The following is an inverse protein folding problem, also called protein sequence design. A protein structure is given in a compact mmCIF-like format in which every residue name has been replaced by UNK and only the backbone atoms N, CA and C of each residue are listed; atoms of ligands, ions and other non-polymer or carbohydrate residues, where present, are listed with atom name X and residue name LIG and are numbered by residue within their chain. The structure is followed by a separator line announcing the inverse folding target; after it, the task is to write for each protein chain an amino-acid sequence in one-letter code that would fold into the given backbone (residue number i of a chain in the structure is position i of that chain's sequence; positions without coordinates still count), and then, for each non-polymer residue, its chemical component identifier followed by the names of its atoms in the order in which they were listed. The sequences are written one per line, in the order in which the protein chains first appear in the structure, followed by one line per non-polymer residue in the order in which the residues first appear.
data_IF_334070861919
#
_entry.id   IF_334070861919
#
_cell.length_a   1.000
_cell.length_b   1.000
_cell.length_c   1.000
_cell.angle_alpha   90.00
_cell.angle_beta   90.00
_cell.angle_gamma   90.00
#
_symmetry.space_group_name_H-M   'P 1'
#
loop_
_entity.id
_entity.type
_entity.pdbx_description
1 polymer ?
#
# COMPACT_ATOMS: atom_id res chain seq x y z
N UNK A 1 -46.56 0.48 1.33
CA UNK A 1 -45.70 -0.40 2.16
C UNK A 1 -44.66 -1.36 1.89
N UNK A 2 -43.81 -1.27 1.95
CA UNK A 2 -42.15 -1.97 1.68
C UNK A 2 -42.22 -2.42 0.83
N UNK A 3 -41.14 -1.72 -0.17
CA UNK A 3 -40.10 -2.22 -1.10
C UNK A 3 -39.01 -1.78 -0.42
N UNK A 4 -38.04 -2.90 0.37
CA UNK A 4 -36.83 -2.92 0.16
C UNK A 4 -36.18 -4.25 0.64
N UNK A 5 -35.63 -5.10 -0.48
CA UNK A 5 -35.08 -5.79 -1.08
C UNK A 5 -34.00 -5.63 -1.74
N UNK A 6 -32.90 -5.21 -0.67
CA UNK A 6 -31.87 -4.40 -1.46
C UNK A 6 -30.60 -5.64 -1.27
N UNK A 7 -30.13 -5.54 -2.80
CA UNK A 7 -28.98 -6.36 -3.03
C UNK A 7 -27.54 -6.65 -1.80
N UNK A 8 -27.61 -7.81 -1.31
CA UNK A 8 -26.76 -8.57 -0.23
C UNK A 8 -25.76 -9.63 -0.89
N UNK A 9 -25.13 -9.31 -1.86
CA UNK A 9 -23.88 -10.16 -2.43
C UNK A 9 -22.97 -9.91 -3.47
N UNK A 10 -23.18 -9.44 -4.06
CA UNK A 10 -22.06 -8.87 -5.19
C UNK A 10 -20.79 -8.08 -4.14
N UNK A 11 -20.91 -7.42 -3.30
CA UNK A 11 -19.90 -6.56 -2.55
C UNK A 11 -18.81 -7.13 -1.77
N UNK A 12 -19.53 -8.52 -0.96
CA UNK A 12 -18.64 -9.42 -0.60
C UNK A 12 -17.60 -10.37 -0.85
N UNK A 13 -18.16 -10.65 -1.89
CA UNK A 13 -17.57 -12.06 -2.76
C UNK A 13 -16.75 -11.51 -3.20
N UNK A 14 -16.53 -10.31 -4.00
CA UNK A 14 -15.69 -9.45 -4.90
C UNK A 14 -14.50 -8.80 -3.98
N UNK A 15 -14.52 -8.61 -2.62
CA UNK A 15 -13.85 -8.09 -1.92
C UNK A 15 -13.05 -9.52 -1.13
N UNK A 16 -13.51 -10.54 -1.29
CA UNK A 16 -12.67 -11.62 -0.81
C UNK A 16 -11.75 -11.96 -1.99
N UNK A 17 -12.52 -11.52 -3.11
CA UNK A 17 -11.55 -12.43 -4.12
C UNK A 17 -10.28 -11.69 -4.77
N UNK A 18 -10.42 -10.06 -4.47
CA UNK A 18 -9.71 -9.23 -4.31
C UNK A 18 -8.20 -9.02 -3.66
N UNK A 19 -8.66 -9.44 -2.23
CA UNK A 19 -8.09 -9.73 -1.38
C UNK A 19 -7.24 -11.18 -1.12
N UNK A 20 -7.55 -12.04 -1.92
CA UNK A 20 -6.71 -13.32 -1.55
C UNK A 20 -5.90 -13.18 -3.28
N UNK A 21 -6.22 -12.74 -3.84
CA UNK A 21 -5.48 -12.39 -5.43
C UNK A 21 -4.11 -11.47 -5.32
N UNK A 22 -4.19 -10.49 -4.34
CA UNK A 22 -3.20 -9.58 -3.76
C UNK A 22 -2.23 -10.11 -3.08
N UNK A 23 -2.80 -10.84 -1.89
CA UNK A 23 -2.29 -11.82 -1.10
C UNK A 23 -1.07 -12.54 -1.66
N UNK A 24 -2.17 -13.77 -2.93
CA UNK A 24 -1.67 -14.72 -3.77
C UNK A 24 0.14 -13.79 -4.34
N UNK A 25 -0.24 -12.30 -5.22
CA UNK A 25 0.82 -12.32 -5.97
C UNK A 25 1.92 -12.06 -4.66
N UNK A 26 1.67 -11.44 -3.33
CA UNK A 26 2.73 -12.04 -2.23
C UNK A 26 3.70 -12.80 -2.04
N UNK A 27 3.23 -13.74 -1.96
CA UNK A 27 2.84 -15.42 -1.88
C UNK A 27 4.15 -15.99 -3.15
N UNK A 28 3.87 -15.26 -4.19
CA UNK A 28 4.72 -15.32 -5.84
C UNK A 28 5.67 -15.53 -6.29
N UNK A 29 5.67 -14.01 -5.15
CA UNK A 29 7.17 -13.09 -4.88
C UNK A 29 8.10 -13.99 -4.32
N UNK A 30 7.88 -14.72 -3.04
CA UNK A 30 8.38 -15.35 -2.02
C UNK A 30 8.73 -13.97 -0.83
N UNK A 31 7.33 -13.27 -0.61
CA UNK A 31 7.25 -12.72 0.28
C UNK A 31 6.32 -13.49 2.08
N UNK A 32 7.02 -13.06 3.49
CA UNK A 32 6.71 -13.72 4.32
C UNK A 32 5.38 -12.84 4.99
N UNK A 33 4.16 -13.72 5.09
CA UNK A 33 3.11 -12.84 5.59
C UNK A 33 3.33 -12.22 6.89
N UNK A 34 3.21 -11.12 7.52
CA UNK A 34 3.18 -10.41 8.49
C UNK A 34 2.21 -10.29 9.26
N UNK A 35 1.85 -9.35 10.35
CA UNK A 35 0.36 -8.98 10.89
C UNK A 35 -0.18 -8.88 10.08
N UNK A 36 -1.64 -8.67 10.43
CA UNK A 36 -2.83 -8.89 9.89
C UNK A 36 -3.88 -8.42 10.85
N UNK A 37 -4.74 -7.15 10.16
CA UNK A 37 -5.61 -6.64 11.07
C UNK A 37 -6.64 -5.43 10.90
N UNK A 38 -7.35 -5.05 11.65
CA UNK A 38 -7.78 -3.37 11.46
C UNK A 38 -6.79 -2.60 11.10
N UNK A 39 -5.99 -2.35 11.79
CA UNK A 39 -5.09 -1.04 12.16
C UNK A 39 -3.87 -2.07 12.24
N UNK A 40 -2.13 -1.24 11.42
CA UNK A 40 -1.37 -2.34 11.53
C UNK A 40 -0.19 -1.47 11.91
N UNK A 41 0.61 -1.19 12.73
CA UNK A 41 1.74 -0.36 12.89
C UNK A 41 3.02 -1.26 13.18
N UNK A 42 3.62 -1.10 11.97
CA UNK A 42 4.77 -1.30 11.73
C UNK A 42 5.89 -0.23 12.72
N UNK A 43 6.46 -0.76 13.80
CA UNK A 43 7.50 0.09 14.65
C UNK A 43 8.85 -0.81 14.79
N UNK A 44 8.63 -1.85 14.06
CA UNK A 44 9.85 -3.17 14.11
C UNK A 44 10.18 -2.75 12.13
N UNK A 45 11.63 -3.09 12.13
CA UNK A 45 11.82 -3.35 10.57
C UNK A 45 11.80 -4.99 10.52
N UNK A 46 10.98 -5.39 9.46
CA UNK A 46 10.68 -6.67 8.78
C UNK A 46 12.13 -7.00 8.18
N UNK A 47 12.92 -8.93 9.28
CA UNK A 47 14.42 -8.94 8.05
C UNK A 47 14.24 -9.60 7.46
N UNK A 48 13.16 -9.82 6.36
CA UNK A 48 12.84 -11.03 5.46
C UNK A 48 11.69 -9.92 4.22
N UNK A 49 11.47 -10.20 3.50
CA UNK A 49 10.33 -9.37 2.61
C UNK A 49 9.18 -9.64 3.00
N UNK A 50 8.63 -8.99 3.43
CA UNK A 50 7.38 -9.07 4.24
C UNK A 50 6.02 -8.36 3.64
N UNK A 51 5.02 -8.82 4.01
CA UNK A 51 3.49 -8.28 3.15
C UNK A 51 2.53 -8.55 4.68
N UNK A 52 2.01 -6.97 4.42
CA UNK A 52 0.67 -6.98 5.82
C UNK A 52 -0.69 -6.33 5.22
N UNK A 53 -1.47 -7.56 5.92
CA UNK A 53 -2.88 -7.26 5.53
C UNK A 53 -3.96 -6.52 6.27
N UNK A 54 -4.30 -5.22 6.33
CA UNK A 54 -5.32 -4.50 7.32
C UNK A 54 -6.04 -3.88 6.74
N UNK A 55 -7.08 -2.83 7.27
CA UNK A 55 -7.47 -1.75 7.09
C UNK A 55 -6.48 -0.41 7.08
N UNK A 56 -5.96 -0.53 7.75
CA UNK A 56 -5.36 0.90 8.09
C UNK A 56 -3.51 0.75 8.28
N UNK A 57 -2.67 0.53 7.32
CA UNK A 57 -1.48 -0.05 7.54
C UNK A 57 -0.63 1.25 7.49
N UNK A 58 0.25 1.64 8.89
CA UNK A 58 1.43 2.61 9.30
C UNK A 58 2.58 2.13 9.25
N UNK A 59 3.54 2.02 8.60
CA UNK A 59 4.74 1.93 8.21
C UNK A 59 6.18 3.27 8.93
N UNK A 60 5.96 3.05 10.15
CA UNK A 60 7.07 4.16 10.87
C UNK A 60 8.50 4.01 11.10
N UNK A 61 9.20 2.86 10.47
CA UNK A 61 10.53 1.95 10.72
C UNK A 61 11.24 2.34 9.07
N UNK A 62 12.72 2.39 9.21
CA UNK A 62 12.96 2.19 7.97
C UNK A 62 13.40 0.68 7.74
N UNK A 63 13.44 0.56 6.63
CA UNK A 63 13.68 -0.93 5.52
C UNK A 63 14.59 -0.99 4.93
N UNK A 64 15.22 -1.80 4.94
CA UNK A 64 16.16 -2.42 3.90
C UNK A 64 15.92 -3.88 3.20
N UNK A 65 14.13 -3.85 3.25
CA UNK A 65 13.53 -4.96 2.63
C UNK A 65 12.56 -5.04 2.32
N UNK A 66 11.69 -5.46 0.66
CA UNK A 66 10.66 -5.15 0.09
C UNK A 66 9.23 -5.12 0.93
N UNK A 67 8.54 -4.36 0.90
CA UNK A 67 7.55 -4.30 1.83
C UNK A 67 6.07 -4.27 0.79
N UNK A 68 5.67 -5.27 1.12
CA UNK A 68 4.04 -5.66 0.74
C UNK A 68 3.18 -5.38 1.52
N UNK A 69 2.58 -4.45 1.10
CA UNK A 69 1.19 -3.92 1.84
C UNK A 69 -0.36 -4.00 0.98
N UNK A 70 -1.23 -5.36 1.80
CA UNK A 70 -2.97 -5.05 1.24
C UNK A 70 -3.57 -4.40 2.17
N UNK A 71 -3.87 -3.17 1.63
CA UNK A 71 -4.93 -2.15 2.90
C UNK A 71 -5.47 -1.35 2.07
N UNK A 72 -7.07 -0.89 2.50
CA UNK A 72 -7.48 0.44 2.42
C UNK A 72 -6.68 1.50 2.40
N UNK A 73 -5.80 1.88 3.35
CA UNK A 73 -5.39 3.38 3.74
C UNK A 73 -3.63 2.49 3.89
N UNK A 74 -2.68 3.21 3.39
CA UNK A 74 -1.48 2.97 3.93
C UNK A 74 -0.55 4.33 4.49
N UNK A 75 0.04 4.41 5.63
CA UNK A 75 0.85 5.69 5.52
C UNK A 75 1.87 5.14 5.86
N UNK A 76 3.45 5.88 5.26
CA UNK A 76 4.53 5.37 5.22
C UNK A 76 5.73 7.08 5.60
N UNK A 77 6.12 6.52 7.09
CA UNK A 77 6.50 7.99 8.01
C UNK A 77 8.14 7.49 7.38
N UNK A 78 8.74 6.42 7.32
CA UNK A 78 9.95 6.01 7.78
C UNK A 78 10.61 5.61 6.19
N UNK A 79 12.01 5.39 6.11
CA UNK A 79 12.72 5.31 5.12
C UNK A 79 12.49 3.70 4.26
N UNK A 80 12.26 3.21 3.16
CA UNK A 80 12.46 1.85 2.09
C UNK A 80 13.40 2.45 1.35
N UNK A 81 14.62 1.82 1.53
CA UNK A 81 15.82 1.46 0.23
C UNK A 81 15.55 0.74 -0.45
N UNK A 82 14.59 -0.39 -0.71
CA UNK A 82 13.98 -1.27 -1.45
C UNK A 82 12.78 -1.15 -1.81
N UNK A 83 11.93 -2.03 -2.99
CA UNK A 83 10.49 -1.53 -3.56
C UNK A 83 9.28 -1.72 -2.38
N UNK A 84 8.82 -0.99 -2.26
CA UNK A 84 7.27 -0.98 -1.90
C UNK A 84 6.03 -1.53 -2.64
N UNK A 85 5.49 -2.18 -2.67
CA UNK A 85 4.09 -2.78 -3.17
C UNK A 85 2.88 -2.51 -2.39
N UNK A 86 2.24 -1.55 -2.94
CA UNK A 86 0.76 -1.25 -2.08
C UNK A 86 -0.69 -1.93 -2.96
N UNK A 87 -1.07 -2.48 -1.98
CA UNK A 87 -2.39 -3.19 -3.07
C UNK A 87 -3.36 -2.29 -2.40
N UNK A 88 -4.48 -1.29 -2.94
CA UNK A 88 -5.72 -0.93 -1.85
C UNK A 88 -6.29 0.30 -2.75
N UNK A 89 -7.06 1.50 -1.82
CA UNK A 89 -7.66 2.86 -1.73
C UNK A 89 -6.56 3.59 -2.02
N UNK A 90 -6.14 3.75 -0.88
CA UNK A 90 -5.03 5.13 -0.67
C UNK A 90 -3.69 5.00 -0.11
N UNK A 91 -2.78 5.22 -0.66
CA UNK A 91 -1.67 5.90 0.23
C UNK A 91 -0.61 6.88 0.16
N UNK A 92 -0.62 7.13 1.49
CA UNK A 92 0.13 8.26 1.79
C UNK A 92 1.55 8.26 2.24
N UNK A 93 2.47 8.87 1.08
CA UNK A 93 3.95 9.33 1.39
C UNK A 93 4.19 10.60 2.44
N UNK A 94 4.17 10.37 4.30
CA UNK A 94 4.13 11.10 4.55
C UNK A 94 5.05 11.74 4.68
N UNK A 95 5.52 13.29 5.77
CA UNK A 95 6.73 14.06 6.19
C UNK A 95 7.51 12.40 6.83
N UNK A 96 8.60 12.84 6.38
CA UNK A 96 9.86 11.34 6.54
C UNK A 96 9.75 10.70 6.07
N UNK A 97 8.89 9.97 5.34
CA UNK A 97 8.49 8.91 4.09
C UNK A 97 9.48 8.82 3.19
N UNK A 98 10.56 8.28 2.87
CA UNK A 98 11.46 8.07 1.76
C UNK A 98 11.49 6.94 1.27
N UNK A 99 10.93 6.42 0.34
CA UNK A 99 11.02 5.66 -1.10
C UNK A 99 12.49 5.86 -2.04
N UNK A 100 13.07 4.94 -1.86
CA UNK A 100 14.60 5.30 -2.60
C UNK A 100 14.27 4.39 -3.91
N UNK A 101 13.84 2.55 -4.17
CA UNK A 101 13.42 2.14 -4.86
C UNK A 101 12.09 2.54 -5.95
N UNK A 102 11.73 3.61 -4.87
CA UNK A 102 9.89 3.75 -5.40
C UNK A 102 8.83 3.01 -5.15
N UNK A 103 7.70 3.45 -5.41
CA UNK A 103 6.51 2.37 -5.04
C UNK A 103 6.19 1.28 -5.99
N UNK A 104 5.25 0.73 -6.11
CA UNK A 104 4.50 -0.58 -7.04
C UNK A 104 3.09 -0.39 -6.73
N UNK A 105 2.12 0.50 -7.02
CA UNK A 105 0.68 0.26 -6.85
C UNK A 105 -0.44 -0.38 -7.67
N UNK A 106 -1.42 -1.02 -6.66
CA UNK A 106 -2.49 -1.51 -7.75
C UNK A 106 -3.64 -0.61 -6.56
N UNK A 107 -3.73 0.88 -6.97
CA UNK A 107 -5.10 1.87 -5.96
C UNK A 107 -5.57 2.49 -6.97
N UNK A 108 -6.49 3.72 -5.82
CA UNK A 108 -7.37 4.40 -6.32
C UNK A 108 -6.08 6.02 -6.35
N UNK A 109 -5.71 6.45 -5.41
CA UNK A 109 -4.80 7.62 -4.77
C UNK A 109 -3.28 7.03 -4.57
N UNK A 110 -2.07 7.74 -4.85
CA UNK A 110 -1.35 8.54 -4.40
C UNK A 110 -0.81 9.28 -4.00
N UNK A 111 -1.08 9.62 -2.73
CA UNK A 111 -0.79 10.96 -1.90
C UNK A 111 0.61 11.66 -1.30
N UNK A 112 1.31 12.14 -1.94
CA UNK A 112 2.91 12.80 -1.52
C UNK A 112 2.03 13.52 -0.38
N UNK A 113 2.22 13.88 0.78
CA UNK A 113 1.75 14.58 1.85
C UNK A 113 3.57 15.21 2.52
N UNK A 114 4.33 15.35 1.94
CA UNK A 114 5.74 16.19 1.99
C UNK A 114 6.74 14.82 2.49
N UNK A 115 7.00 13.83 1.77
CA UNK A 115 7.69 12.72 1.84
C UNK A 115 8.73 12.52 0.07
N UNK A 116 9.74 11.88 0.28
CA UNK A 116 10.49 11.68 -0.69
C UNK A 116 10.63 10.82 -1.87
N UNK A 117 9.96 10.65 -2.42
CA UNK A 117 10.21 9.56 -3.46
C UNK A 117 11.32 9.37 -5.17
N UNK A 118 12.48 8.45 -4.71
CA UNK A 118 13.32 8.62 -5.98
C UNK A 118 12.79 7.61 -7.08
N UNK A 119 12.92 6.58 -7.07
CA UNK A 119 12.44 5.19 -7.71
C UNK A 119 11.25 5.41 -8.40
N UNK A 120 10.25 6.36 -8.05
CA UNK A 120 9.09 7.24 -9.01
C UNK A 120 7.82 6.12 -8.38
N UNK A 121 6.67 6.14 -9.10
CA UNK A 121 5.52 5.39 -8.81
C UNK A 121 5.12 4.87 -10.60
N UNK A 122 5.39 2.99 -10.29
CA UNK A 122 4.63 2.08 -11.06
C UNK A 122 3.32 1.59 -10.77
N UNK A 123 2.43 1.15 -11.81
CA UNK A 123 1.55 0.53 -11.65
C UNK A 123 0.50 1.12 -11.77
N UNK A 124 -0.86 0.88 -11.40
CA UNK A 124 -2.09 1.17 -11.90
C UNK A 124 -2.73 2.38 -11.07
N UNK A 125 -2.63 3.78 -10.78
CA UNK A 125 -2.89 4.57 -9.89
C UNK A 125 -3.70 5.37 -10.71
N UNK A 126 -5.05 5.81 -10.30
CA UNK A 126 -6.45 6.37 -11.21
C UNK A 126 -6.00 7.72 -10.44
N UNK A 127 -5.43 8.22 -9.51
CA UNK A 127 -5.10 10.01 -9.18
C UNK A 127 -3.53 9.43 -8.36
N UNK A 128 -2.40 10.68 -8.65
CA UNK A 128 -1.18 10.78 -8.27
C UNK A 128 -1.29 11.99 -7.74
N UNK A 129 -1.43 12.49 -6.25
CA UNK A 129 -1.57 13.93 -5.88
C UNK A 129 -0.33 14.36 -5.17
N UNK A 130 0.51 15.32 -6.31
CA UNK A 130 1.94 15.45 -5.99
C UNK A 130 1.80 16.69 -5.15
N UNK A 131 1.78 17.02 -3.89
CA UNK A 131 2.60 18.02 -3.13
C UNK A 131 3.95 18.36 -3.59
N UNK A 132 4.71 17.33 -4.53
CA UNK A 132 6.37 17.77 -4.73
C UNK A 132 7.04 16.82 -5.15
N UNK A 133 6.06 15.78 -6.48
CA UNK A 133 6.32 15.19 -7.27
C UNK A 133 7.38 15.62 -8.43
N UNK A 134 8.38 16.52 -8.50
CA UNK A 134 8.88 16.89 -9.12
C UNK A 134 9.32 15.93 -11.00
N UNK A 135 7.99 16.97 -11.99
CA UNK A 135 7.94 16.72 -12.98
C UNK A 135 9.14 16.51 -13.47
N UNK A 136 9.52 15.69 -14.29
CA UNK A 136 11.03 15.41 -15.74
C UNK A 136 10.82 17.04 -16.09
N UNK A 137 12.19 17.76 -16.17
CA UNK A 137 12.64 18.69 -17.03
C UNK A 137 12.57 18.13 -18.22
N UNK A 138 12.25 18.91 -19.31
CA UNK A 138 12.14 19.13 -20.61
C UNK A 138 13.53 18.86 -21.05
#
# INVERSE_FOLDING_TARGET
MLIAGLVIGGGAWWVKGKLNEFTQEFVDKGMVRGSTGQVITIDKAPTEPTFYVGQVVRVRVDTDVEIGIVAQTAELYGTASEKVYFRGQVIQIKEGGHLEKGLDVKCQVVQNVGGKVEGGVTGDAQVIQPDSLKAPSP
#
